data_IF_406727424407
#
_entry.id   IF_406727424407
#
_cell.length_a   1.000
_cell.length_b   1.000
_cell.length_c   1.000
_cell.angle_alpha   90.00
_cell.angle_beta   90.00
_cell.angle_gamma   90.00
#
_symmetry.space_group_name_H-M   'P 1'
#
loop_
_entity.id
_entity.type
_entity.pdbx_description
1 polymer ?
#
# COMPACT_ATOMS: atom_id res chain seq x y z
N UNK A 1 -43.19 28.22 17.24
CA UNK A 1 -43.52 27.25 18.22
C UNK A 1 -42.30 25.80 18.20
N UNK A 2 -41.39 25.95 19.07
CA UNK A 2 -40.19 25.09 19.34
C UNK A 2 -40.75 23.50 19.63
N UNK A 3 -40.30 22.58 19.24
CA UNK A 3 -40.56 21.22 19.40
C UNK A 3 -39.26 20.85 19.77
N UNK A 4 -38.90 20.67 21.25
CA UNK A 4 -37.89 20.09 21.60
C UNK A 4 -38.07 18.42 21.86
N UNK A 5 -36.65 17.42 21.20
CA UNK A 5 -36.74 16.09 21.17
C UNK A 5 -36.11 15.62 22.62
N UNK A 6 -36.41 14.94 23.58
CA UNK A 6 -36.24 15.10 24.67
C UNK A 6 -34.92 13.83 24.26
N UNK A 7 -33.71 13.75 25.00
CA UNK A 7 -32.55 12.52 25.34
C UNK A 7 -33.19 11.89 25.86
N UNK A 8 -32.89 10.56 25.87
CA UNK A 8 -33.29 9.55 26.84
C UNK A 8 -32.10 8.86 27.36
N UNK A 9 -31.40 9.27 28.76
CA UNK A 9 -30.14 8.82 29.05
C UNK A 9 -30.42 7.49 29.43
N UNK A 10 -29.80 5.73 29.32
CA UNK A 10 -29.56 4.92 30.15
C UNK A 10 -28.76 5.01 30.70
N UNK A 11 -28.25 5.00 32.53
CA UNK A 11 -27.07 4.78 32.98
C UNK A 11 -27.14 3.67 33.44
N UNK A 12 -25.65 3.60 33.64
CA UNK A 12 -24.95 2.03 34.53
C UNK A 12 -25.32 1.40 35.48
N UNK A 13 -25.68 0.48 35.64
CA UNK A 13 -25.81 -0.18 36.69
C UNK A 13 -24.56 -1.27 37.00
N UNK A 14 -23.46 -0.84 38.35
CA UNK A 14 -22.61 -2.20 38.54
C UNK A 14 -23.11 -2.90 39.64
N UNK A 15 -22.71 -4.15 39.43
CA UNK A 15 -22.56 -5.51 40.82
C UNK A 15 -21.82 -6.35 40.40
N UNK A 16 -20.95 -6.71 40.37
CA UNK A 16 -20.01 -7.39 41.39
C UNK A 16 -20.35 -8.93 42.13
N UNK A 17 -19.78 -9.92 41.65
CA UNK A 17 -19.31 -10.84 42.42
C UNK A 17 -19.78 -12.28 41.85
N UNK A 18 -19.02 -13.06 41.19
CA UNK A 18 -19.45 -14.75 41.63
C UNK A 18 -18.56 -15.28 40.91
N UNK A 19 -17.62 -15.94 41.83
CA UNK A 19 -16.58 -16.90 41.24
C UNK A 19 -17.01 -18.40 41.08
N UNK A 20 -16.53 -19.02 40.11
CA UNK A 20 -17.00 -20.23 39.56
C UNK A 20 -15.95 -20.76 38.05
N UNK A 21 -14.80 -21.56 38.39
CA UNK A 21 -14.25 -22.77 38.22
C UNK A 21 -14.41 -22.47 36.49
N UNK A 22 -13.17 -22.70 35.98
CA UNK A 22 -12.37 -22.72 34.73
C UNK A 22 -11.34 -24.08 34.54
N UNK A 23 -11.36 -25.05 34.23
CA UNK A 23 -10.52 -26.23 34.55
C UNK A 23 -9.22 -26.04 34.06
N UNK A 24 -8.12 -26.26 34.87
CA UNK A 24 -6.69 -26.20 34.26
C UNK A 24 -6.63 -27.21 33.56
N UNK A 25 -5.93 -26.57 32.13
CA UNK A 25 -4.62 -27.46 31.12
C UNK A 25 -3.66 -27.33 32.00
N UNK A 26 -3.35 -29.02 32.35
CA UNK A 26 -2.01 -28.93 32.76
C UNK A 26 -1.17 -29.21 31.44
N UNK A 27 0.41 -27.89 31.51
CA UNK A 27 1.39 -28.25 30.66
C UNK A 27 2.32 -29.38 31.14
N UNK A 28 2.75 -30.01 30.55
CA UNK A 28 3.91 -31.17 30.58
C UNK A 28 5.24 -30.49 31.47
N UNK A 29 5.57 -31.11 32.31
CA UNK A 29 7.07 -30.93 32.90
C UNK A 29 8.28 -31.40 31.95
N UNK A 30 9.04 -30.68 31.72
CA UNK A 30 10.43 -31.20 31.13
C UNK A 30 11.48 -29.78 31.61
N UNK A 31 12.10 -30.30 32.82
CA UNK A 31 13.29 -29.94 33.90
C UNK A 31 14.29 -30.10 32.73
N UNK A 32 15.07 -28.68 32.43
CA UNK A 32 16.69 -28.59 32.10
C UNK A 32 17.33 -27.66 33.23
N UNK A 33 17.77 -28.14 34.03
CA UNK A 33 18.76 -27.30 34.78
C UNK A 33 19.48 -26.33 34.08
N UNK A 34 20.09 -24.83 34.05
CA UNK A 34 20.56 -24.05 33.18
C UNK A 34 21.42 -23.58 34.40
N UNK A 35 23.14 -24.06 34.27
CA UNK A 35 23.74 -23.92 35.03
C UNK A 35 24.45 -22.17 34.35
N UNK A 36 24.44 -21.44 35.69
CA UNK A 36 25.06 -19.86 35.81
C UNK A 36 26.48 -20.03 34.75
N UNK A 37 27.18 -19.59 33.67
CA UNK A 37 28.31 -19.52 34.08
C UNK A 37 28.64 -18.02 34.29
N UNK A 38 29.13 -17.57 35.16
CA UNK A 38 30.24 -16.11 35.58
C UNK A 38 31.32 -15.98 34.35
N UNK A 39 31.11 -14.25 34.04
CA UNK A 39 32.45 -14.33 32.97
C UNK A 39 33.34 -13.60 34.11
N UNK A 40 34.59 -13.94 33.86
CA UNK A 40 35.52 -13.07 34.61
C UNK A 40 36.36 -12.66 33.40
N UNK A 41 36.32 -11.24 33.57
CA UNK A 41 36.91 -10.08 32.76
C UNK A 41 38.57 -10.05 32.82
N UNK A 42 39.39 -11.51 32.17
CA UNK A 42 40.77 -10.51 32.09
C UNK A 42 40.92 -9.92 30.82
N UNK A 43 41.18 -8.66 31.48
CA UNK A 43 42.14 -7.69 30.43
C UNK A 43 43.64 -8.42 30.11
N UNK A 44 44.20 -8.11 28.78
CA UNK A 44 45.56 -8.18 28.87
C UNK A 44 46.50 -9.79 28.03
N UNK A 45 45.75 -9.62 27.30
CA UNK A 45 46.65 -9.96 25.99
C UNK A 45 46.70 -9.80 24.35
N UNK A 46 47.50 -8.90 23.93
CA UNK A 46 48.13 -8.83 22.32
C UNK A 46 48.12 -9.87 21.43
N UNK A 47 47.05 -9.89 20.62
CA UNK A 47 47.26 -11.05 19.53
C UNK A 47 47.95 -10.74 18.48
N UNK A 48 48.96 -11.53 18.42
CA UNK A 48 49.34 -11.45 17.04
C UNK A 48 48.65 -11.65 16.12
N UNK A 49 48.60 -11.03 14.59
CA UNK A 49 47.83 -11.04 13.55
C UNK A 49 48.17 -12.96 13.16
N UNK A 50 47.63 -13.50 13.27
CA UNK A 50 48.37 -14.86 12.65
C UNK A 50 47.37 -15.09 11.16
N UNK A 51 48.93 -14.82 10.25
CA UNK A 51 48.53 -15.27 9.04
C UNK A 51 47.95 -16.42 8.48
N UNK A 52 45.92 -16.01 8.11
CA UNK A 52 45.66 -17.03 7.35
C UNK A 52 46.25 -17.82 6.53
N UNK A 53 46.15 -19.38 6.47
CA UNK A 53 46.60 -20.17 6.21
C UNK A 53 44.85 -20.85 5.57
N UNK A 54 44.59 -20.15 4.92
CA UNK A 54 43.00 -21.05 3.96
C UNK A 54 43.24 -21.61 3.15
N UNK A 55 42.98 -22.92 3.39
CA UNK A 55 43.21 -24.27 2.51
C UNK A 55 42.65 -24.02 0.98
N UNK A 56 43.69 -24.21 0.23
CA UNK A 56 43.36 -23.93 -1.37
C UNK A 56 41.86 -25.37 -1.35
N UNK A 57 41.10 -24.89 -0.86
CA UNK A 57 39.73 -25.57 -0.84
C UNK A 57 39.52 -25.30 -2.57
N UNK A 58 39.71 -26.01 -3.30
CA UNK A 58 38.92 -25.99 -4.71
C UNK A 58 37.77 -26.08 -4.65
N UNK A 59 37.18 -24.93 -4.97
CA UNK A 59 35.39 -24.88 -4.54
C UNK A 59 34.80 -25.92 -5.35
N UNK A 60 34.56 -26.29 -4.96
CA UNK A 60 33.61 -28.03 -5.38
C UNK A 60 32.45 -27.73 -6.51
N UNK A 61 32.66 -26.95 -7.37
CA UNK A 61 31.72 -26.60 -8.68
C UNK A 61 30.79 -27.59 -9.20
N UNK A 62 30.43 -28.20 -8.20
CA UNK A 62 28.82 -29.12 -7.94
C UNK A 62 28.06 -28.24 -8.15
N UNK A 63 27.36 -28.29 -9.78
CA UNK A 63 26.78 -27.10 -9.81
C UNK A 63 25.54 -26.71 -8.54
N UNK A 64 25.21 -25.62 -8.64
CA UNK A 64 24.26 -25.24 -7.44
C UNK A 64 22.93 -25.70 -8.01
N UNK A 65 22.00 -26.47 -6.79
CA UNK A 65 21.08 -27.19 -7.22
C UNK A 65 20.20 -26.19 -7.76
N UNK A 66 19.98 -26.56 -8.97
CA UNK A 66 18.48 -26.23 -9.79
C UNK A 66 17.58 -27.18 -9.02
N UNK A 67 16.71 -25.78 -8.39
CA UNK A 67 15.21 -25.77 -7.96
C UNK A 67 14.43 -25.71 -9.32
N UNK A 68 13.29 -26.64 -9.23
CA UNK A 68 12.26 -26.92 -9.84
C UNK A 68 11.24 -25.28 -9.78
N UNK A 69 11.56 -24.51 -11.05
CA UNK A 69 10.34 -23.67 -11.22
C UNK A 69 9.16 -23.97 -10.10
N UNK A 70 8.60 -23.24 -9.25
CA UNK A 70 7.09 -23.12 -8.91
C UNK A 70 6.03 -21.79 -9.13
N UNK A 71 4.90 -21.89 -8.55
CA UNK A 71 3.75 -20.76 -9.22
C UNK A 71 4.52 -19.57 -8.65
N UNK A 72 4.87 -19.63 -7.88
CA UNK A 72 5.65 -18.20 -7.29
C UNK A 72 6.69 -17.62 -8.03
N UNK A 73 7.66 -18.35 -8.75
CA UNK A 73 8.56 -18.02 -10.10
C UNK A 73 7.86 -17.29 -11.02
N UNK A 74 6.67 -17.37 -11.59
CA UNK A 74 5.80 -16.76 -12.25
C UNK A 74 5.43 -15.30 -11.88
N UNK A 75 5.57 -15.03 -10.38
CA UNK A 75 5.61 -13.85 -9.69
C UNK A 75 6.67 -13.24 -9.09
N UNK A 76 8.06 -13.71 -9.29
CA UNK A 76 9.52 -13.35 -9.06
C UNK A 76 10.26 -13.03 -9.57
N UNK A 77 9.64 -13.53 -11.34
CA UNK A 77 10.69 -13.82 -12.24
C UNK A 77 10.49 -12.18 -12.70
N UNK A 78 9.54 -11.67 -12.97
CA UNK A 78 9.61 -9.81 -13.42
C UNK A 78 10.30 -9.29 -12.76
N UNK A 79 10.15 -9.92 -11.46
CA UNK A 79 11.27 -9.34 -10.09
C UNK A 79 13.08 -8.84 -10.39
N UNK A 80 13.22 -10.08 -10.95
CA UNK A 80 14.72 -10.10 -11.27
C UNK A 80 15.08 -9.82 -12.20
N UNK A 81 14.19 -10.36 -13.45
CA UNK A 81 14.82 -9.43 -14.59
C UNK A 81 14.66 -7.69 -14.74
N UNK A 82 13.77 -7.23 -14.00
CA UNK A 82 13.70 -5.88 -13.83
C UNK A 82 14.96 -5.22 -12.66
N UNK A 83 15.16 -6.22 -11.70
CA UNK A 83 16.72 -5.91 -10.68
C UNK A 83 15.49 -5.29 -9.17
N UNK A 84 14.18 -5.60 -9.31
CA UNK A 84 13.66 -5.12 -8.55
C UNK A 84 13.91 -5.49 -6.78
N UNK A 85 14.42 -6.87 -6.77
CA UNK A 85 14.42 -7.78 -5.75
C UNK A 85 15.06 -7.36 -4.43
N UNK A 86 15.81 -5.99 -4.33
CA UNK A 86 16.06 -5.64 -3.49
C UNK A 86 15.04 -4.67 -2.39
N UNK A 87 13.84 -4.04 -3.61
CA UNK A 87 12.32 -3.53 -3.62
C UNK A 87 12.03 -4.20 -2.92
N UNK A 88 11.46 -5.15 -3.32
CA UNK A 88 10.13 -5.96 -2.75
C UNK A 88 11.30 -7.08 -1.48
N UNK A 89 12.44 -7.21 -1.06
CA UNK A 89 13.45 -7.36 0.13
C UNK A 89 12.82 -6.25 1.19
N UNK A 90 12.60 -5.02 0.39
CA UNK A 90 12.35 -3.58 1.78
C UNK A 90 10.87 -3.60 2.05
N UNK A 91 10.32 -4.22 1.26
CA UNK A 91 8.79 -4.30 1.55
C UNK A 91 8.74 -5.21 2.45
N UNK A 92 8.83 -6.12 1.77
CA UNK A 92 8.35 -7.40 2.75
C UNK A 92 8.95 -7.20 4.43
N UNK A 93 10.40 -6.44 4.45
CA UNK A 93 10.83 -6.50 6.00
C UNK A 93 10.49 -5.02 6.99
N UNK A 94 10.27 -4.26 6.14
CA UNK A 94 9.65 -2.64 6.63
C UNK A 94 8.13 -1.89 6.32
N UNK A 95 7.34 -3.15 5.54
CA UNK A 95 6.00 -2.64 5.12
C UNK A 95 6.22 -1.70 3.86
N UNK A 96 7.09 -1.11 3.11
CA UNK A 96 6.71 -0.38 2.70
C UNK A 96 8.39 -0.12 1.43
N UNK A 97 8.82 0.15 0.39
CA UNK A 97 9.92 0.74 -0.68
C UNK A 97 9.39 1.82 -0.86
N UNK A 98 10.92 2.71 -1.43
CA UNK A 98 11.18 3.58 -2.43
C UNK A 98 11.87 3.09 -3.76
N UNK A 99 10.83 3.29 -4.77
CA UNK A 99 11.67 2.81 -6.04
C UNK A 99 12.15 4.02 -7.07
N UNK A 100 13.61 4.21 -7.00
CA UNK A 100 13.65 6.16 -7.52
C UNK A 100 13.37 5.99 -9.21
N UNK A 101 13.71 7.17 -9.82
CA UNK A 101 12.52 7.44 -10.77
C UNK A 101 12.98 6.95 -12.21
N UNK A 102 14.43 6.85 -11.89
CA UNK A 102 15.26 6.13 -13.62
C UNK A 102 14.92 4.86 -13.37
N UNK A 103 14.54 3.99 -12.44
CA UNK A 103 13.95 2.79 -12.55
C UNK A 103 12.30 2.72 -13.00
N UNK A 104 11.02 3.56 -12.65
CA UNK A 104 10.05 3.70 -12.62
C UNK A 104 9.62 4.30 -13.83
N UNK A 105 9.61 5.16 -14.19
CA UNK A 105 9.40 5.53 -15.67
C UNK A 105 10.13 6.88 -16.32
N UNK A 106 10.18 6.93 -17.83
CA UNK A 106 11.40 7.74 -18.13
C UNK A 106 10.42 9.48 -18.15
N UNK A 107 11.30 10.39 -17.84
CA UNK A 107 11.04 11.70 -17.84
C UNK A 107 9.78 12.10 -18.89
N UNK A 108 9.59 11.43 -19.66
CA UNK A 108 8.33 12.14 -21.20
C UNK A 108 6.71 11.79 -20.29
N UNK A 109 7.14 10.74 -19.55
CA UNK A 109 6.13 9.52 -19.21
C UNK A 109 5.41 10.77 -18.02
N UNK A 110 6.58 11.04 -16.89
CA UNK A 110 5.79 11.63 -15.81
C UNK A 110 5.43 12.98 -16.22
N UNK A 111 6.01 13.81 -17.41
CA UNK A 111 5.45 14.92 -17.63
C UNK A 111 3.88 14.91 -18.16
N UNK A 112 3.44 14.20 -18.65
CA UNK A 112 2.34 13.80 -19.50
C UNK A 112 1.24 13.44 -18.25
N UNK A 113 1.84 12.53 -17.81
CA UNK A 113 0.59 12.38 -16.63
C UNK A 113 0.65 13.28 -15.26
N UNK A 114 1.51 14.28 -15.08
CA UNK A 114 1.40 15.50 -14.30
C UNK A 114 0.53 16.77 -14.82
N UNK A 115 0.55 16.61 -16.16
CA UNK A 115 -0.17 17.42 -17.05
C UNK A 115 -1.16 16.83 -17.29
N UNK A 116 -1.69 15.94 -16.96
CA UNK A 116 -3.25 14.86 -17.61
C UNK A 116 -3.84 15.17 -15.86
N UNK A 117 -3.62 14.89 -14.91
CA UNK A 117 -3.49 15.46 -13.52
C UNK A 117 -3.77 16.51 -13.33
N UNK A 118 -2.85 18.00 -13.55
CA UNK A 118 -3.67 19.08 -13.74
C UNK A 118 -4.45 19.50 -14.42
N UNK A 119 -4.48 19.41 -15.60
CA UNK A 119 -5.73 18.95 -16.39
C UNK A 119 -6.91 18.90 -16.02
N UNK A 120 -7.43 17.29 -15.23
CA UNK A 120 -8.26 17.42 -14.43
C UNK A 120 -8.60 17.66 -13.49
N UNK A 121 -8.02 17.85 -12.53
CA UNK A 121 -7.83 19.30 -11.50
C UNK A 121 -8.57 20.60 -12.22
N UNK A 122 -8.27 20.91 -12.73
CA UNK A 122 -8.81 22.04 -13.25
C UNK A 122 -9.80 22.56 -14.29
N UNK A 123 -10.14 21.45 -14.63
CA UNK A 123 -11.40 21.12 -15.40
C UNK A 123 -12.64 20.86 -14.30
N UNK A 124 -12.40 20.09 -13.31
CA UNK A 124 -13.32 20.02 -11.63
C UNK A 124 -13.37 20.60 -11.11
N UNK A 125 -12.25 21.05 -10.61
CA UNK A 125 -12.24 22.60 -9.92
C UNK A 125 -12.77 23.70 -10.18
N UNK A 126 -12.58 23.81 -11.41
CA UNK A 126 -12.81 25.63 -12.24
C UNK A 126 -11.78 26.39 -12.50
N UNK A 127 -11.06 25.98 -11.58
CA UNK A 127 -9.71 26.98 -11.03
C UNK A 127 -8.38 26.45 -11.71
N UNK A 128 -7.46 27.10 -12.36
CA UNK A 128 -6.27 26.93 -12.66
C UNK A 128 -5.35 26.81 -11.75
N UNK A 129 -4.99 25.00 -12.07
CA UNK A 129 -3.30 24.81 -10.72
C UNK A 129 -1.94 24.52 -11.48
N UNK A 130 -1.63 24.78 -10.77
CA UNK A 130 0.05 24.99 -11.09
C UNK A 130 0.83 24.28 -10.24
N UNK A 131 2.32 23.36 -10.62
CA UNK A 131 2.77 23.23 -9.42
C UNK A 131 3.78 24.27 -8.35
N UNK A 132 4.15 25.35 -9.19
CA UNK A 132 4.61 26.21 -7.98
C UNK A 132 3.55 27.28 -7.44
N UNK A 133 2.66 27.03 -7.54
CA UNK A 133 0.90 28.02 -6.65
C UNK A 133 0.38 27.28 -6.04
N UNK A 134 0.02 27.83 -4.45
CA UNK A 134 -1.02 27.02 -3.66
C UNK A 134 -2.30 26.27 -4.63
N UNK A 135 -3.15 25.65 -4.32
CA UNK A 135 -4.03 25.02 -4.76
C UNK A 135 -5.65 25.57 -4.01
N UNK A 136 -6.73 25.57 -5.08
CA UNK A 136 -8.24 26.01 -4.83
C UNK A 136 -8.79 25.23 -4.93
N UNK A 137 -9.40 24.07 -4.16
CA UNK A 137 -10.67 23.46 -3.89
C UNK A 137 -11.36 23.82 -5.26
N UNK A 138 -11.90 24.96 -5.41
CA UNK A 138 -12.45 25.87 -6.30
C UNK A 138 -14.43 25.09 -6.03
N UNK A 139 -15.23 24.81 -7.00
CA UNK A 139 -16.53 24.09 -7.23
C UNK A 139 -16.42 22.63 -6.48
N UNK A 140 -15.18 21.93 -6.41
CA UNK A 140 -14.35 20.84 -6.05
C UNK A 140 -14.67 20.62 -4.69
N UNK A 141 -15.80 19.24 -3.88
CA UNK A 141 -16.01 19.33 -3.25
C UNK A 141 -15.64 17.86 -2.69
N UNK A 142 -15.24 16.79 -3.21
CA UNK A 142 -14.76 15.58 -2.92
C UNK A 142 -13.74 15.29 -2.49
N UNK A 143 -13.50 14.44 -1.29
CA UNK A 143 -12.25 14.56 -0.25
C UNK A 143 -12.72 13.30 0.98
N UNK A 144 -11.93 12.24 1.00
CA UNK A 144 -12.31 11.06 2.24
C UNK A 144 -12.70 11.97 3.17
N UNK A 145 -11.40 13.15 3.92
CA UNK A 145 -11.43 13.12 5.07
C UNK A 145 -11.72 14.75 5.64
N UNK A 146 -13.47 14.76 5.35
CA UNK A 146 -13.90 16.27 5.83
C UNK A 146 -13.79 17.51 4.90
N UNK A 147 -13.38 18.73 5.07
CA UNK A 147 -13.83 20.43 4.26
C UNK A 147 -12.35 19.97 3.37
N UNK A 148 -12.37 19.54 2.22
CA UNK A 148 -11.24 20.31 1.17
C UNK A 148 -10.32 21.81 1.25
N UNK A 149 -11.07 23.14 1.75
CA UNK A 149 -10.95 24.13 2.20
C UNK A 149 -9.82 24.32 3.61
N UNK A 150 -10.31 23.73 4.35
CA UNK A 150 -10.09 23.38 5.77
C UNK A 150 -8.75 22.79 5.75
N UNK A 151 -8.45 21.52 5.24
CA UNK A 151 -7.40 21.04 5.09
C UNK A 151 -6.71 21.08 3.73
N UNK A 152 -6.53 21.71 3.06
CA UNK A 152 -5.64 22.05 2.23
C UNK A 152 -5.35 21.10 1.14
N UNK A 153 -6.23 20.52 0.93
CA UNK A 153 -6.27 19.43 -0.44
C UNK A 153 -7.73 18.67 -0.45
N UNK A 154 -7.67 17.79 -2.00
CA UNK A 154 -8.83 17.37 -1.86
C UNK A 154 -8.03 15.86 -2.73
N UNK A 155 -9.08 14.94 -3.00
CA UNK A 155 -8.75 14.00 -4.07
C UNK A 155 -9.35 13.89 -5.23
N UNK A 156 -8.98 13.22 -6.06
CA UNK A 156 -9.39 13.62 -7.68
C UNK A 156 -9.49 11.89 -7.97
N UNK A 157 -10.75 12.06 -7.95
CA UNK A 157 -11.25 10.37 -8.19
C UNK A 157 -11.78 9.83 -9.81
N UNK A 158 -11.33 8.16 -10.00
CA UNK A 158 -11.96 7.41 -10.78
C UNK A 158 -10.72 8.67 -12.33
N UNK A 159 -9.73 8.34 -12.06
CA UNK A 159 -8.51 8.57 -13.18
C UNK A 159 -8.45 7.94 -14.33
N UNK A 160 -8.27 7.16 -14.01
CA UNK A 160 -8.90 5.70 -15.56
C UNK A 160 -9.21 6.31 -16.61
N UNK A 161 -10.07 6.72 -16.37
CA UNK A 161 -10.96 7.54 -17.48
C UNK A 161 -10.84 8.72 -18.15
N UNK A 162 -10.12 9.54 -17.80
CA UNK A 162 -9.62 10.42 -17.85
C UNK A 162 -8.42 10.88 -18.85
N UNK A 163 -7.68 9.95 -18.91
CA UNK A 163 -6.27 10.16 -20.12
C UNK A 163 -5.74 8.57 -20.13
N UNK A 164 -5.47 8.63 -21.54
CA UNK A 164 -4.91 7.27 -21.78
C UNK A 164 -3.67 6.82 -21.15
N UNK A 165 -3.17 8.42 -20.89
CA UNK A 165 -1.72 7.96 -19.80
C UNK A 165 -1.83 7.08 -17.93
N UNK A 166 -3.43 7.27 -17.71
CA UNK A 166 -3.62 6.64 -16.81
C UNK A 166 -3.66 4.83 -16.67
N UNK A 167 -3.88 4.68 -17.96
CA UNK A 167 -3.92 3.30 -18.79
C UNK A 167 -2.82 2.47 -18.88
N UNK A 168 -1.23 3.75 -19.55
CA UNK A 168 -0.31 3.15 -19.41
C UNK A 168 0.55 3.64 -18.17
N UNK A 169 0.12 4.19 -17.43
CA UNK A 169 0.93 3.89 -15.98
C UNK A 169 0.45 2.71 -15.26
N UNK A 170 -0.71 1.95 -15.45
CA UNK A 170 -1.65 0.76 -14.80
C UNK A 170 -0.71 -0.57 -15.78
N UNK A 171 0.04 -0.43 -16.71
CA UNK A 171 0.28 -1.38 -17.14
C UNK A 171 2.23 -1.33 -17.78
N UNK A 172 2.19 0.15 -16.60
CA UNK A 172 3.99 0.33 -15.73
C UNK A 172 4.50 -1.36 -15.42
N UNK A 173 5.61 -1.89 -16.38
CA UNK A 173 6.49 -3.01 -16.28
C UNK A 173 6.58 -3.05 -14.66
N UNK A 174 7.39 -2.07 -13.97
CA UNK A 174 8.04 -1.63 -12.66
C UNK A 174 6.51 -2.01 -11.04
N UNK A 175 5.74 -1.10 -11.72
CA UNK A 175 4.43 -0.84 -11.03
C UNK A 175 3.58 -2.57 -10.98
N UNK A 176 3.77 -2.81 -12.00
CA UNK A 176 2.80 -3.91 -12.11
C UNK A 176 3.69 -5.40 -11.54
N UNK A 177 4.87 -5.42 -11.71
CA UNK A 177 5.70 -7.01 -11.46
C UNK A 177 5.74 -6.45 -9.41
N UNK A 178 6.20 -5.55 -8.93
CA UNK A 178 5.94 -5.21 -7.49
C UNK A 178 4.33 -5.60 -6.72
N UNK A 179 3.45 -4.87 -7.50
CA UNK A 179 1.98 -5.33 -7.14
C UNK A 179 1.56 -6.72 -7.79
N UNK A 180 2.33 -7.62 -8.46
CA UNK A 180 1.54 -8.64 -8.79
C UNK A 180 2.15 -10.01 -7.94
N UNK A 181 3.91 -9.47 -7.23
CA UNK A 181 4.65 -10.16 -6.54
C UNK A 181 3.65 -9.91 -5.02
N UNK A 182 3.01 -8.81 -4.53
CA UNK A 182 2.21 -8.42 -2.92
C UNK A 182 1.16 -9.17 -3.22
N UNK A 183 0.50 -9.47 -4.42
CA UNK A 183 -0.69 -9.84 -4.08
C UNK A 183 -0.55 -11.36 -4.85
N UNK A 184 0.36 -11.85 -4.77
CA UNK A 184 0.60 -13.55 -5.42
C UNK A 184 -0.18 -13.33 -6.46
N UNK A 185 -0.73 -12.75 -7.71
CA UNK A 185 -1.26 -12.96 -8.45
C UNK A 185 -3.03 -12.67 -8.29
N UNK A 186 -3.30 -12.44 -7.47
CA UNK A 186 -4.58 -12.58 -6.39
C UNK A 186 -5.25 -11.30 -6.58
N UNK A 187 -4.96 -10.19 -7.25
CA UNK A 187 -4.84 -9.04 -7.47
C UNK A 187 -5.67 -8.40 -8.27
N UNK A 188 -7.04 -7.84 -8.13
CA UNK A 188 -7.34 -6.65 -8.77
C UNK A 188 -7.29 -5.03 -8.31
N UNK A 189 -7.51 -4.76 -9.37
CA UNK A 189 -7.41 -2.82 -9.35
C UNK A 189 -8.48 -2.30 -9.13
N UNK A 190 -8.22 -1.47 -7.47
CA UNK A 190 -9.41 -1.28 -6.90
C UNK A 190 -9.63 0.11 -7.40
N UNK A 191 -8.49 1.59 -7.41
CA UNK A 191 -8.61 2.31 -7.75
C UNK A 191 -7.38 3.75 -8.08
N UNK A 192 -7.25 4.12 -8.84
CA UNK A 192 -6.54 4.90 -8.90
C UNK A 192 -6.85 6.37 -8.81
N UNK A 193 -6.42 7.52 -7.97
CA UNK A 193 -6.78 9.06 -7.82
C UNK A 193 -5.73 9.64 -7.42
N UNK A 194 -5.52 10.76 -7.63
CA UNK A 194 -4.76 12.09 -7.18
C UNK A 194 -5.05 12.89 -6.08
N UNK A 195 -4.18 12.50 -5.37
CA UNK A 195 -4.08 13.58 -3.74
C UNK A 195 -3.58 15.03 -4.46
N UNK A 196 -4.36 16.09 -4.62
CA UNK A 196 -4.10 17.33 -4.65
C UNK A 196 -4.04 18.05 -3.62
N UNK A 197 -2.70 18.58 -2.56
CA UNK A 197 -2.27 18.99 -1.52
C UNK A 197 -1.52 20.21 -2.09
N UNK A 198 -1.56 21.67 -1.01
CA UNK A 198 -0.83 22.58 -0.98
C UNK A 198 -0.82 22.87 0.45
N UNK A 199 -0.10 24.37 0.78
CA UNK A 199 0.30 24.52 2.23
C UNK A 199 -1.06 24.56 3.03
N UNK A 200 -0.57 23.40 3.64
CA UNK A 200 -1.96 23.57 4.69
C UNK A 200 -1.41 24.68 6.34
N UNK A 201 -2.12 24.55 7.36
CA UNK A 201 -1.51 25.19 8.39
C UNK A 201 -0.47 24.40 9.33
N UNK A 202 0.19 24.99 9.65
CA UNK A 202 1.36 24.60 10.38
C UNK A 202 0.69 24.48 11.80
N UNK A 203 0.49 22.72 12.39
CA UNK A 203 0.16 22.21 13.46
C UNK A 203 1.23 21.52 14.18
N UNK A 204 2.36 21.91 14.35
CA UNK A 204 4.05 21.42 14.93
C UNK A 204 3.90 20.02 14.56
N UNK A 205 5.16 19.18 15.14
CA UNK A 205 5.48 17.71 15.05
C UNK A 205 4.72 16.85 14.87
N UNK A 206 3.28 17.65 14.78
CA UNK A 206 1.89 16.42 14.64
C UNK A 206 2.10 15.75 12.82
N UNK A 207 1.04 14.53 12.97
CA UNK A 207 0.67 14.55 11.85
C UNK A 207 -0.50 15.18 11.36
N UNK A 208 -0.18 15.44 9.80
CA UNK A 208 -2.16 15.71 9.25
C UNK A 208 -2.55 14.85 9.03
N UNK A 209 -2.35 13.97 8.35
CA UNK A 209 -3.14 12.93 8.17
C UNK A 209 -2.86 11.62 9.32
N UNK A 210 -3.18 11.52 10.68
CA UNK A 210 -2.88 10.35 11.64
C UNK A 210 -2.93 9.11 11.15
N UNK A 211 -1.93 8.08 11.49
CA UNK A 211 -1.95 6.83 11.42
C UNK A 211 -3.06 6.20 11.16
N UNK A 212 -3.11 5.25 10.16
CA UNK A 212 -4.10 4.76 9.94
C UNK A 212 -3.64 3.30 9.05
N UNK A 213 -4.35 2.51 8.25
CA UNK A 213 -3.80 1.09 7.69
C UNK A 213 -5.16 1.22 6.62
N UNK A 214 -4.62 1.32 5.65
CA UNK A 214 -5.85 1.07 4.63
C UNK A 214 -6.67 -0.42 4.24
N UNK A 215 -6.22 -1.27 4.88
CA UNK A 215 -6.46 -2.84 5.06
C UNK A 215 -8.19 -2.71 5.66
N UNK A 216 -8.59 -3.55 5.14
CA UNK A 216 -10.10 -3.66 5.55
C UNK A 216 -10.14 -4.29 7.22
N UNK A 217 -10.25 -3.38 8.28
CA UNK A 217 -10.80 -4.21 9.09
C UNK A 217 -11.49 -4.85 9.86
N UNK A 218 -11.54 -6.04 10.40
CA UNK A 218 -13.04 -6.60 10.82
C UNK A 218 -13.93 -5.35 12.26
N UNK A 219 -14.94 -6.03 12.70
CA UNK A 219 -15.35 -5.07 13.24
C UNK A 219 -14.82 -4.82 14.57
N UNK A 220 -13.78 -6.03 15.29
CA UNK A 220 -12.76 -6.15 16.06
C UNK A 220 -11.51 -5.27 16.06
N UNK A 221 -11.60 -4.41 15.06
CA UNK A 221 -10.24 -3.91 14.92
C UNK A 221 -9.42 -5.06 14.17
N UNK A 222 -9.40 -6.17 14.15
CA UNK A 222 -8.01 -6.79 13.34
C UNK A 222 -7.85 -6.75 11.69
N UNK A 223 -7.39 -6.41 11.21
CA UNK A 223 -6.96 -6.78 9.95
C UNK A 223 -6.48 -8.02 9.76
N UNK A 224 -6.49 -8.63 8.53
CA UNK A 224 -6.58 -10.02 8.06
C UNK A 224 -4.27 -10.37 8.26
N UNK A 225 -4.27 -11.37 8.90
CA UNK A 225 -2.74 -11.09 8.67
C UNK A 225 -1.81 -11.39 7.54
N UNK A 226 -2.59 -12.26 6.44
CA UNK A 226 -1.89 -11.94 4.92
C UNK A 226 -1.74 -10.62 4.64
N UNK A 227 -1.00 -10.59 4.11
CA UNK A 227 0.01 -8.95 3.63
C UNK A 227 -0.33 -8.95 1.85
N UNK A 228 -1.22 -9.88 1.23
CA UNK A 228 -1.47 -9.99 0.09
C UNK A 228 -3.18 -9.34 0.18
N UNK A 229 -3.50 -8.70 1.08
CA UNK A 229 -5.12 -8.39 1.05
C UNK A 229 -4.91 -6.85 0.19
N UNK A 230 -4.07 -5.91 0.71
CA UNK A 230 -4.15 -4.75 0.02
C UNK A 230 -2.83 -4.17 -0.55
N UNK A 231 -2.39 -3.89 -1.18
CA UNK A 231 -1.16 -3.23 -1.25
C UNK A 231 -1.44 -1.58 -2.27
N UNK A 232 -0.93 -0.87 -1.88
CA UNK A 232 -1.17 0.36 -2.38
C UNK A 232 0.25 1.42 -2.87
N UNK A 233 0.13 2.09 -3.72
CA UNK A 233 1.34 2.36 -4.36
C UNK A 233 1.32 4.13 -4.57
N UNK A 234 1.83 5.24 -4.36
CA UNK A 234 2.20 6.93 -5.15
C UNK A 234 3.26 6.57 -5.70
N UNK A 235 3.14 6.79 -7.15
CA UNK A 235 3.84 7.94 -8.41
C UNK A 235 4.13 9.34 -7.80
N UNK A 236 5.09 9.16 -7.26
CA UNK A 236 5.96 11.09 -6.65
C UNK A 236 4.93 11.86 -8.49
N UNK A 237 4.22 13.05 -7.87
CA UNK A 237 4.55 13.52 -9.75
C UNK A 237 4.96 15.36 -9.17
N UNK A 238 5.46 15.29 -7.84
CA UNK A 238 6.28 16.66 -7.35
C UNK A 238 7.39 15.66 -6.24
N UNK A 239 8.43 16.61 -5.79
CA UNK A 239 9.69 16.34 -5.16
C UNK A 239 8.41 15.68 -3.57
N UNK A 240 8.80 14.84 -2.99
CA UNK A 240 8.54 14.52 -1.45
C UNK A 240 9.40 14.60 -0.17
N UNK A 241 9.41 15.58 0.35
CA UNK A 241 10.14 16.20 1.74
C UNK A 241 9.34 16.15 2.92
N UNK A 242 10.04 15.86 4.33
CA UNK A 242 8.69 16.39 5.47
C UNK A 242 8.54 17.69 5.33
N UNK A 243 8.99 18.41 4.81
CA UNK A 243 8.69 19.85 4.54
C UNK A 243 7.63 20.27 3.31
N UNK A 244 7.72 19.29 2.25
CA UNK A 244 6.33 19.31 1.36
C UNK A 244 5.73 18.04 1.86
N UNK A 245 5.31 17.78 3.01
CA UNK A 245 4.12 17.26 3.45
C UNK A 245 4.15 15.85 2.92
N UNK A 246 5.29 15.13 3.25
CA UNK A 246 5.64 13.80 2.39
C UNK A 246 4.62 12.57 3.55
N UNK A 247 4.77 11.46 2.84
CA UNK A 247 4.16 10.43 3.55
C UNK A 247 5.07 10.39 4.79
N UNK A 248 4.24 9.63 5.96
CA UNK A 248 4.62 9.06 6.99
C UNK A 248 4.42 7.64 7.38
N UNK A 249 5.42 6.91 7.77
CA UNK A 249 5.61 5.22 7.92
C UNK A 249 5.92 4.41 8.81
N UNK A 250 5.43 4.10 9.79
CA UNK A 250 6.00 3.63 10.92
C UNK A 250 6.70 1.93 9.97
N UNK A 251 7.45 1.96 10.25
CA UNK A 251 8.56 0.69 9.65
C UNK A 251 8.30 -0.29 10.59
N UNK A 252 7.81 -1.68 9.59
CA UNK A 252 7.86 -2.93 10.46
C UNK A 252 6.30 -3.33 11.10
N UNK A 253 5.48 -2.13 11.23
CA UNK A 253 3.95 -2.22 11.70
C UNK A 253 2.78 -3.00 11.21
N UNK A 254 3.16 -3.13 9.65
CA UNK A 254 2.62 -4.38 9.04
C UNK A 254 2.25 -5.25 9.23
N UNK A 255 3.07 -5.75 10.31
CA UNK A 255 2.89 -7.37 10.74
C UNK A 255 2.13 -7.15 12.41
N UNK A 256 1.80 -5.89 12.99
CA UNK A 256 1.16 -5.89 14.47
C UNK A 256 -0.31 -6.46 13.68
N UNK A 257 -1.08 -6.36 12.26
CA UNK A 257 -2.42 -7.01 12.13
C UNK A 257 -3.60 -6.05 12.90
N UNK A 258 -3.23 -4.64 13.25
CA UNK A 258 -4.47 -3.99 13.60
C UNK A 258 -4.32 -2.65 13.17
N UNK A 259 -4.81 -1.48 13.40
CA UNK A 259 -4.85 -0.07 13.64
C UNK A 259 -3.95 0.04 14.25
N UNK A 260 -3.41 1.14 14.65
CA UNK A 260 -2.97 2.11 15.69
C UNK A 260 -4.14 2.65 16.41
N UNK A 261 -3.54 2.58 18.39
CA UNK A 261 -4.09 3.14 18.86
C UNK A 261 -4.14 4.65 19.13
N UNK A 262 -5.20 5.67 19.75
CA UNK A 262 -5.31 7.20 19.71
C UNK A 262 -3.18 7.37 20.22
N UNK A 263 -2.41 7.85 19.49
CA UNK A 263 -1.28 8.89 19.55
C UNK A 263 -0.14 7.53 19.25
N UNK A 264 -0.14 6.53 19.29
CA UNK A 264 0.70 4.83 19.04
C UNK A 264 1.40 5.60 18.10
N UNK A 265 2.51 5.02 18.12
CA UNK A 265 3.67 5.12 16.63
C UNK A 265 4.10 6.47 16.15
N UNK A 266 3.41 7.90 16.55
CA UNK A 266 3.73 8.57 16.20
C UNK A 266 5.52 9.13 16.22
N UNK A 267 5.62 8.79 17.04
CA UNK A 267 7.16 9.08 17.77
C UNK A 267 8.23 7.70 16.74
N UNK A 268 7.46 7.09 16.25
CA UNK A 268 8.42 5.79 15.61
C UNK A 268 8.15 6.13 13.69
N UNK A 269 6.73 7.26 13.13
CA UNK A 269 6.61 7.60 12.36
C UNK A 269 8.11 8.17 11.71
N UNK A 270 8.61 7.73 10.58
CA UNK A 270 10.12 8.15 9.55
C UNK A 270 8.97 9.01 8.27
N UNK A 271 9.97 10.00 7.95
CA UNK A 271 9.15 10.71 6.61
C UNK A 271 9.67 9.75 5.24
N UNK A 272 8.97 9.76 4.57
CA UNK A 272 8.81 9.19 3.39
C UNK A 272 9.89 9.91 2.07
N UNK A 273 10.75 10.44 2.39
CA UNK A 273 11.32 11.66 1.66
C UNK A 273 11.95 10.88 0.07
N UNK A 274 11.18 11.12 -1.61
CA UNK A 274 11.26 10.48 -2.39
C UNK A 274 11.33 11.52 -3.33
N UNK A 275 12.45 11.86 -4.65
CA UNK A 275 12.57 12.69 -5.83
C UNK A 275 11.07 12.19 -6.66
N UNK A 276 11.08 13.26 -7.43
CA UNK A 276 9.26 13.47 -8.72
C UNK A 276 10.01 12.53 -9.17
N UNK A 277 9.05 11.51 -9.77
CA UNK A 277 8.90 10.09 -10.94
C UNK A 277 9.12 9.04 -9.79
N UNK A 278 9.85 9.15 -8.33
CA UNK A 278 9.65 7.89 -7.44
C UNK A 278 8.29 7.29 -7.37
N UNK A 279 8.44 5.74 -7.07
CA UNK A 279 7.04 4.91 -6.75
C UNK A 279 7.43 4.87 -5.37
N UNK A 280 6.53 4.84 -4.29
CA UNK A 280 6.47 4.28 -3.03
C UNK A 280 5.70 3.55 -3.22
N UNK A 281 5.94 2.45 -2.61
CA UNK A 281 4.94 0.85 -2.47
C UNK A 281 4.95 0.77 -0.93
N UNK A 282 3.50 0.46 -0.27
CA UNK A 282 3.31 -0.67 1.08
C UNK A 282 2.28 -0.81 0.95
N UNK A 283 2.30 -2.00 1.99
CA UNK A 283 1.12 -3.18 2.38
C UNK A 283 0.75 -2.21 3.08
N UNK A 284 -0.89 -2.55 2.77
CA UNK A 284 -2.34 -2.18 3.36
C UNK A 284 -2.43 -2.16 4.57
N UNK A 285 -1.67 -2.96 5.65
CA UNK A 285 -1.26 -3.62 7.17
C UNK A 285 -0.14 -2.17 7.39
N UNK A 286 0.61 -1.44 6.62
CA UNK A 286 1.91 -0.49 6.93
C UNK A 286 0.96 0.55 7.83
N UNK A 287 0.74 0.37 8.84
CA UNK A 287 0.58 2.13 9.64
C UNK A 287 1.37 3.29 8.88
N UNK A 288 0.65 3.99 8.37
CA UNK A 288 0.78 5.50 7.64
C UNK A 288 0.07 6.76 7.78
N UNK A 289 0.40 7.43 7.03
CA UNK A 289 -0.02 8.94 7.32
C UNK A 289 0.71 10.10 6.68
N UNK A 290 0.43 11.31 6.90
CA UNK A 290 1.03 12.53 6.11
C UNK A 290 1.52 13.56 7.18
N UNK A 291 3.26 14.11 7.09
CA UNK A 291 3.45 15.23 7.64
C UNK A 291 2.16 16.32 6.97
N UNK A 292 2.43 17.77 7.84
CA UNK A 292 2.09 18.83 7.21
C UNK A 292 2.53 19.42 6.14
N UNK A 293 1.94 19.97 5.47
CA UNK A 293 2.81 20.66 3.80
C UNK A 293 2.59 22.09 3.96
N UNK A 294 4.20 22.16 4.51
CA UNK A 294 4.41 23.79 5.43
C UNK A 294 4.93 24.71 4.28
N UNK A 295 5.50 24.36 2.61
CA UNK A 295 6.18 24.86 1.98
C UNK A 295 4.46 25.13 1.09
N UNK A 296 4.94 26.43 -0.27
CA UNK A 296 4.17 26.90 -1.19
C UNK A 296 4.11 25.75 -2.28
N UNK A 297 3.25 25.80 -2.57
CA UNK A 297 3.02 25.24 -4.48
C UNK A 297 2.25 23.45 -3.90
N UNK A 298 1.96 23.05 -4.62
CA UNK A 298 1.17 21.47 -4.83
C UNK A 298 2.01 20.22 -4.74
N UNK A 299 1.97 19.61 -3.85
CA UNK A 299 2.32 18.18 -3.65
C UNK A 299 1.15 17.47 -4.49
N UNK A 300 1.86 16.57 -5.46
CA UNK A 300 0.95 15.68 -6.41
C UNK A 300 1.42 14.26 -6.20
N UNK A 301 0.64 13.10 -6.32
CA UNK A 301 0.55 11.63 -6.91
C UNK A 301 -0.33 11.08 -7.59
N UNK A 302 0.04 10.23 -8.15
CA UNK A 302 -0.81 9.51 -8.40
C UNK A 302 -0.83 8.22 -7.34
N UNK A 303 -1.90 7.84 -6.65
CA UNK A 303 -2.06 6.78 -5.64
C UNK A 303 -2.81 5.57 -6.40
N UNK A 304 -2.30 4.65 -7.00
CA UNK A 304 -3.19 2.97 -7.18
C UNK A 304 -2.85 2.33 -6.07
N UNK A 305 -4.10 1.79 -5.93
CA UNK A 305 -4.23 0.74 -4.76
C UNK A 305 -4.60 -0.81 -5.64
N UNK A 306 -4.27 -1.62 -5.37
CA UNK A 306 -5.11 -3.16 -5.86
C UNK A 306 -5.70 -3.81 -4.46
N UNK A 307 -6.01 -4.43 -4.57
CA UNK A 307 -6.48 -5.66 -3.48
C UNK A 307 -6.79 -6.72 -3.92
N UNK A 308 -7.29 -7.64 -3.21
CA UNK A 308 -7.07 -9.21 -3.62
C UNK A 308 -8.75 -9.39 -4.28
N UNK A 309 -8.91 -10.41 -4.83
CA UNK A 309 -10.22 -10.47 -5.62
C UNK A 309 -11.50 -11.03 -4.71
N UNK A 310 -10.87 -11.66 -3.74
CA UNK A 310 -11.82 -11.44 -2.17
C UNK A 310 -12.41 -10.11 -2.17
N UNK A 311 -12.16 -9.18 -1.94
CA UNK A 311 -12.23 -7.62 -1.23
C UNK A 311 -13.00 -6.97 -2.33
N UNK A 312 -13.83 -6.43 -2.09
CA UNK A 312 -14.60 -5.11 -3.09
C UNK A 312 -13.48 -4.09 -3.02
N UNK A 313 -13.72 -3.41 -4.74
CA UNK A 313 -12.61 -2.52 -4.97
C UNK A 313 -13.54 -1.16 -4.43
N UNK A 314 -12.65 -0.36 -4.15
CA UNK A 314 -13.36 1.01 -3.95
C UNK A 314 -14.08 1.55 -5.07
N UNK A 315 -13.47 1.80 -6.33
CA UNK A 315 -14.09 2.04 -7.66
C UNK A 315 -14.75 0.80 -7.90
N UNK A 316 -15.97 0.93 -8.83
CA UNK A 316 -16.80 0.07 -9.35
C UNK A 316 -16.41 -0.04 -10.76
N UNK A 317 -15.61 -0.64 -10.78
CA UNK A 317 -14.68 -1.23 -12.03
C UNK A 317 -15.50 -2.25 -12.49
N UNK A 318 -15.89 -3.24 -13.38
CA UNK A 318 -16.30 -4.44 -14.13
C UNK A 318 -16.94 -4.44 -15.43
N UNK A 319 -17.28 -5.43 -15.96
CA UNK A 319 -17.74 -5.52 -17.09
C UNK A 319 -19.10 -4.41 -18.09
N UNK A 320 -19.44 -3.74 -17.17
CA UNK A 320 -20.76 -2.86 -17.19
C UNK A 320 -20.24 -1.15 -17.45
N UNK A 321 -19.06 -1.12 -16.87
CA UNK A 321 -18.20 -0.03 -16.41
C UNK A 321 -17.25 0.60 -17.77
N UNK A 322 -16.54 -0.59 -17.49
CA UNK A 322 -14.88 -0.56 -19.10
C UNK A 322 -15.60 -0.67 -20.00
N UNK A 323 -15.51 0.61 -21.06
CA UNK A 323 -15.73 0.42 -22.51
C UNK A 323 -15.21 -0.37 -23.39
N UNK A 324 -16.12 -1.17 -24.22
CA UNK A 324 -15.17 -2.33 -25.20
C UNK A 324 -13.71 -1.47 -25.94
N UNK A 325 -13.93 -0.50 -25.84
CA UNK A 325 -12.95 0.66 -27.10
C UNK A 325 -11.49 0.08 -26.37
N UNK A 326 -11.65 0.36 -25.14
CA UNK A 326 -10.45 0.24 -23.94
C UNK A 326 -9.90 -1.28 -23.67
N UNK A 327 -11.35 -2.30 -23.62
CA UNK A 327 -10.92 -3.59 -23.74
C UNK A 327 -9.96 -3.87 -24.84
N UNK A 328 -10.62 -3.39 -26.08
CA UNK A 328 -10.38 -3.82 -27.34
C UNK A 328 -8.77 -3.41 -27.53
N UNK A 329 -8.03 -2.48 -27.12
CA UNK A 329 -6.57 -2.33 -27.00
C UNK A 329 -5.64 -2.44 -25.48
N UNK A 330 -6.49 -3.10 -24.75
CA UNK A 330 -4.99 -3.48 -23.58
C UNK A 330 -5.43 -5.33 -23.37
N UNK A 331 -4.43 -5.22 -22.78
CA UNK A 331 -3.65 -6.74 -22.34
C UNK A 331 -4.69 -7.27 -21.94
N UNK A 332 -4.38 -8.91 -21.88
CA UNK A 332 -5.77 -9.57 -21.15
C UNK A 332 -5.96 -9.25 -19.44
N UNK A 333 -4.42 -9.60 -19.01
CA UNK A 333 -3.76 -8.64 -17.63
C UNK A 333 -4.98 -7.73 -17.43
N UNK A 334 -4.96 -6.29 -18.52
CA UNK A 334 -5.89 -5.46 -17.92
C UNK A 334 -7.45 -6.09 -17.64
N UNK A 335 -7.86 -6.86 -18.35
CA UNK A 335 -9.31 -7.05 -18.83
C UNK A 335 -9.47 -7.92 -17.23
N UNK A 336 -8.59 -8.85 -16.85
CA UNK A 336 -8.90 -9.25 -15.17
C UNK A 336 -8.53 -8.47 -14.11
N UNK A 337 -7.50 -7.54 -14.03
CA UNK A 337 -7.21 -7.24 -13.36
C UNK A 337 -8.85 -5.65 -12.78
N UNK A 338 -9.38 -5.19 -14.18
CA UNK A 338 -10.62 -5.18 -13.91
C UNK A 338 -11.86 -5.49 -13.73
N UNK A 339 -11.76 -6.95 -13.27
CA UNK A 339 -12.67 -7.57 -13.06
C UNK A 339 -13.78 -7.71 -13.94
N UNK A 340 -13.83 -7.70 -15.35
CA UNK A 340 -14.49 -7.43 -16.02
C UNK A 340 -15.03 -9.04 -16.72
N UNK A 341 -14.12 -10.24 -16.30
CA UNK A 341 -14.01 -11.70 -16.37
C UNK A 341 -14.82 -12.02 -15.36
N UNK A 342 -14.92 -11.04 -14.56
CA UNK A 342 -15.40 -11.99 -12.34
C UNK A 342 -16.48 -12.82 -12.75
N UNK A 343 -16.75 -14.22 -12.52
CA UNK A 343 -17.90 -14.78 -12.16
C UNK A 343 -19.01 -14.28 -10.86
N UNK A 344 -18.34 -13.60 -10.39
CA UNK A 344 -18.85 -12.65 -9.32
C UNK A 344 -19.72 -11.77 -9.49
N UNK A 345 -20.72 -11.07 -8.76
CA UNK A 345 -21.52 -9.68 -9.35
C UNK A 345 -23.33 -10.47 -9.88
N UNK A 346 -23.15 -11.35 -9.50
CA UNK A 346 -24.61 -11.57 -10.14
C UNK A 346 -26.20 -10.84 -10.00
N UNK A 347 -26.78 -10.95 -11.10
CA UNK A 347 -27.61 -10.02 -11.19
C UNK A 347 -29.05 -10.78 -10.63
N UNK A 348 -30.38 -10.52 -10.55
CA UNK A 348 -31.66 -10.97 -10.43
C UNK A 348 -31.76 -11.93 -11.63
N UNK A 349 -31.07 -12.28 -12.90
CA UNK A 349 -30.79 -13.55 -13.60
C UNK A 349 -30.03 -14.43 -13.00
N UNK A 350 -29.28 -14.54 -12.09
CA UNK A 350 -28.08 -15.60 -11.75
C UNK A 350 -27.34 -15.12 -12.02
N UNK A 351 -26.00 -16.84 -11.85
CA UNK A 351 -24.57 -16.21 -12.74
C UNK A 351 -24.49 -16.19 -14.21
N UNK A 352 -23.45 -15.47 -14.76
CA UNK A 352 -22.96 -15.78 -16.11
C UNK A 352 -22.49 -17.17 -16.54
N UNK A 353 -23.32 -17.97 -17.08
CA UNK A 353 -22.47 -19.40 -17.60
C UNK A 353 -21.00 -19.09 -18.09
N UNK A 354 -21.40 -18.08 -19.35
CA UNK A 354 -19.87 -17.69 -20.12
C UNK A 354 -18.72 -17.82 -19.08
N UNK A 355 -18.72 -16.88 -17.79
CA UNK A 355 -17.85 -16.53 -17.01
C UNK A 355 -17.07 -17.75 -16.20
N UNK A 356 -17.90 -18.68 -16.00
CA UNK A 356 -17.78 -19.69 -15.17
C UNK A 356 -16.69 -20.87 -16.06
N UNK A 357 -15.21 -20.69 -15.87
CA UNK A 357 -14.41 -21.96 -16.56
C UNK A 357 -15.07 -23.41 -16.46
N UNK A 358 -15.33 -24.08 -17.70
CA UNK A 358 -15.41 -25.25 -17.62
C UNK A 358 -14.28 -25.82 -16.56
N UNK A 359 -14.82 -26.58 -15.39
CA UNK A 359 -14.57 -27.23 -14.30
C UNK A 359 -13.14 -27.67 -14.86
N UNK A 360 -11.89 -27.39 -14.56
CA UNK A 360 -10.41 -27.14 -14.57
C UNK A 360 -9.40 -26.37 -15.88
N UNK A 361 -9.38 -25.27 -15.40
CA UNK A 361 -8.20 -24.56 -15.10
C UNK A 361 -7.97 -23.04 -15.29
N UNK A 362 -8.24 -22.66 -13.94
CA UNK A 362 -7.58 -21.32 -13.48
C UNK A 362 -6.11 -21.42 -13.55
N UNK A 363 -5.55 -21.75 -15.39
CA UNK A 363 -4.29 -21.13 -15.31
C UNK A 363 -3.87 -19.65 -14.90
N UNK A 364 -2.88 -19.69 -14.17
CA UNK A 364 -2.60 -18.06 -14.03
C UNK A 364 -1.78 -17.92 -15.43
N UNK A 365 -2.60 -17.80 -16.52
CA UNK A 365 -2.09 -16.86 -17.74
C UNK A 365 -1.25 -15.78 -17.33
N UNK A 366 0.16 -15.17 -16.84
CA UNK A 366 0.96 -14.09 -16.95
C UNK A 366 0.86 -14.59 -18.68
N UNK A 367 0.59 -13.65 -19.25
CA UNK A 367 0.85 -12.79 -20.77
C UNK A 367 0.20 -11.66 -20.74
#
# INVERSE_FOLDING_TARGET
>A
MSITLTVVLFRVWRTAGILADQPRCRRPRTGTTIRSMTFRTDEDRTVANPATNVPDTKADTRGAPTLEPTALDAYYGPIEELGLAQYVNRLDNFGYTVVPPEVVAPPEFLERITNAVLRVATERTGVEHRLGANGDPGKYTNTIFGDSKANAQYLLFYLLFEDEVFEEWFENPVFAAIMDYIMCGAGRFSNIDSFVKWKTQDVGDTLSLGLHTDGPASPEGVLPFSHDMVCNAALCLTDYTKADGCIAMVPGSHRLGRNPGPGEGVDKAVPVEAPRGSLIVWHGNTWHGAYPKLTDGLRLNVTTLHCNYALKTQHKYGRDVIPDAMLARRSKRFRRMMGVDDPMGWTTNGPDPALWPTRHKRTHETN
#
